data_IF_213370169967
#
_entry.id   IF_213370169967
#
_cell.length_a   1.000
_cell.length_b   1.000
_cell.length_c   1.000
_cell.angle_alpha   90.00
_cell.angle_beta   90.00
_cell.angle_gamma   90.00
#
_symmetry.space_group_name_H-M   'P 1'
#
loop_
_entity.id
_entity.type
_entity.pdbx_description
1 polymer ?
#
# COMPACT_ATOMS: atom_id res chain seq x y z
N UNK A 1 3.14 -24.71 -12.22
CA UNK A 1 4.05 -23.43 -13.15
C UNK A 1 3.47 -22.46 -12.52
N UNK A 2 3.62 -21.74 -11.88
CA UNK A 2 3.39 -19.69 -11.49
C UNK A 2 4.13 -18.97 -12.32
N UNK A 3 3.27 -18.59 -13.40
CA UNK A 3 4.23 -17.68 -14.12
C UNK A 3 4.02 -15.89 -13.49
N UNK A 4 5.37 -15.73 -12.83
CA UNK A 4 5.71 -14.34 -12.02
C UNK A 4 5.47 -13.09 -13.39
N UNK A 5 4.48 -12.29 -13.02
CA UNK A 5 5.00 -10.97 -14.52
C UNK A 5 5.73 -9.77 -13.61
N UNK A 6 7.12 -9.78 -14.05
CA UNK A 6 7.39 -8.69 -13.65
C UNK A 6 7.16 -7.46 -14.21
N UNK A 7 7.07 -6.35 -13.37
CA UNK A 7 6.49 -5.11 -13.99
C UNK A 7 7.37 -4.05 -14.24
N UNK A 8 7.68 -3.56 -15.12
CA UNK A 8 8.65 -2.30 -15.45
C UNK A 8 7.68 -1.32 -15.71
N UNK A 9 7.88 0.04 -15.06
CA UNK A 9 7.53 1.45 -15.52
C UNK A 9 8.20 1.58 -16.27
N UNK A 10 7.62 1.90 -17.56
CA UNK A 10 8.03 3.06 -18.65
C UNK A 10 7.82 4.51 -18.49
N UNK A 11 8.20 5.07 -18.15
CA UNK A 11 8.05 6.61 -17.90
C UNK A 11 8.37 7.18 -18.98
N UNK A 12 7.06 7.41 -20.25
CA UNK A 12 7.50 8.01 -21.37
C UNK A 12 7.21 9.46 -21.15
N UNK A 13 7.60 10.56 -21.40
CA UNK A 13 7.92 11.78 -20.92
C UNK A 13 8.20 12.86 -22.29
N UNK A 14 6.38 13.56 -22.47
CA UNK A 14 6.12 14.05 -23.51
C UNK A 14 7.38 15.22 -23.06
N UNK A 15 7.68 15.72 -24.19
CA UNK A 15 8.48 17.32 -23.92
C UNK A 15 7.85 18.28 -24.59
N UNK A 16 8.02 19.41 -24.33
CA UNK A 16 7.47 20.74 -24.39
C UNK A 16 8.55 21.93 -23.68
N UNK A 17 9.21 22.24 -24.51
CA UNK A 17 9.94 23.42 -24.31
C UNK A 17 10.94 24.20 -23.13
N UNK A 18 12.19 23.66 -23.62
CA UNK A 18 13.21 24.77 -23.08
C UNK A 18 13.85 25.56 -22.07
N UNK A 19 14.63 24.76 -20.84
CA UNK A 19 15.43 25.39 -20.45
C UNK A 19 16.99 24.20 -20.74
N UNK A 20 17.87 24.79 -20.04
CA UNK A 20 19.34 24.38 -20.55
C UNK A 20 19.90 23.16 -19.88
N UNK A 21 19.83 21.87 -20.36
CA UNK A 21 20.25 20.89 -20.49
C UNK A 21 21.02 20.31 -18.97
N UNK A 22 20.06 19.38 -18.22
CA UNK A 22 20.45 18.18 -17.22
C UNK A 22 19.48 16.75 -18.15
N UNK A 23 20.90 16.27 -18.70
CA UNK A 23 20.29 14.98 -18.76
C UNK A 23 19.76 14.38 -17.96
N UNK A 24 18.63 13.89 -17.80
CA UNK A 24 18.28 13.22 -16.51
C UNK A 24 18.68 12.01 -17.01
N UNK A 25 19.69 11.11 -16.29
CA UNK A 25 19.77 9.82 -17.10
C UNK A 25 18.96 8.31 -16.45
N UNK A 26 18.09 8.00 -17.55
CA UNK A 26 17.09 7.25 -17.79
C UNK A 26 17.26 6.42 -16.18
N UNK A 27 16.68 5.93 -15.21
CA UNK A 27 16.71 5.19 -14.07
C UNK A 27 16.97 3.72 -14.81
N UNK A 28 18.31 3.10 -14.70
CA UNK A 28 18.43 1.65 -15.23
C UNK A 28 17.02 0.81 -15.08
N UNK A 29 17.34 -0.05 -15.57
CA UNK A 29 15.94 -0.95 -15.55
C UNK A 29 15.93 -1.54 -14.67
N UNK A 30 15.04 -1.59 -14.47
CA UNK A 30 14.68 -2.59 -12.61
C UNK A 30 15.09 -4.27 -12.83
N UNK A 31 16.33 -4.23 -12.37
CA UNK A 31 16.60 -5.60 -12.18
C UNK A 31 15.70 -6.50 -12.62
N UNK A 32 15.83 -7.97 -13.06
CA UNK A 32 15.03 -9.15 -13.03
C UNK A 32 15.02 -9.98 -11.56
N UNK A 33 14.23 -9.38 -10.71
CA UNK A 33 14.57 -9.98 -9.24
C UNK A 33 13.84 -11.48 -9.44
N UNK A 34 14.55 -12.73 -9.11
CA UNK A 34 13.95 -13.87 -9.49
C UNK A 34 13.42 -14.40 -7.83
N UNK A 35 12.13 -13.55 -7.51
CA UNK A 35 11.49 -13.69 -6.71
C UNK A 35 11.24 -15.14 -5.87
N UNK A 36 11.56 -16.32 -6.93
CA UNK A 36 11.22 -17.50 -6.46
C UNK A 36 12.65 -18.21 -5.66
N UNK A 37 13.90 -17.25 -5.71
CA UNK A 37 15.00 -17.79 -4.67
C UNK A 37 14.66 -16.77 -3.42
N UNK A 38 13.90 -15.74 -3.49
CA UNK A 38 13.66 -15.17 -2.17
C UNK A 38 13.09 -16.37 -0.88
N UNK A 39 13.98 -16.27 0.23
CA UNK A 39 13.28 -16.90 1.92
C UNK A 39 12.02 -16.37 2.25
N UNK A 40 11.15 -17.30 2.81
CA UNK A 40 9.86 -16.55 3.46
C UNK A 40 10.83 -15.83 4.79
N UNK A 41 10.62 -14.71 5.21
CA UNK A 41 11.27 -14.58 6.33
C UNK A 41 9.91 -14.47 7.17
N UNK A 42 8.90 -14.04 6.56
CA UNK A 42 7.72 -13.99 7.55
C UNK A 42 6.51 -14.33 6.75
N UNK A 43 5.16 -14.63 7.13
CA UNK A 43 4.04 -14.80 6.76
C UNK A 43 3.09 -15.06 7.51
N UNK A 44 1.74 -14.66 7.44
CA UNK A 44 0.31 -14.93 7.71
C UNK A 44 -0.61 -15.82 7.18
N UNK A 45 -1.14 -16.52 7.29
CA UNK A 45 -1.50 -17.53 5.86
C UNK A 45 -3.13 -17.24 6.42
N UNK A 46 -3.59 -17.11 7.68
CA UNK A 46 -4.58 -16.66 8.30
C UNK A 46 -5.32 -18.17 8.94
N UNK A 47 -4.86 -18.79 8.84
CA UNK A 47 -4.83 -20.42 9.37
C UNK A 47 -5.66 -20.78 10.62
N UNK A 48 -6.10 -19.75 11.61
CA UNK A 48 -6.45 -19.77 12.54
C UNK A 48 -8.02 -19.06 12.44
N UNK A 49 -8.55 -19.57 13.51
CA UNK A 49 -9.76 -18.74 13.63
C UNK A 49 -10.17 -16.62 14.27
N UNK A 50 -9.19 -16.46 14.56
CA UNK A 50 -8.84 -15.13 15.41
C UNK A 50 -7.98 -14.61 14.48
N UNK A 51 -7.52 -13.45 14.65
CA UNK A 51 -6.56 -12.50 14.01
C UNK A 51 -5.52 -12.84 14.85
N UNK A 52 -4.30 -13.01 14.60
CA UNK A 52 -2.97 -13.19 15.04
C UNK A 52 -2.63 -11.89 16.01
N UNK A 53 -3.04 -11.51 17.60
CA UNK A 53 -2.50 -10.42 17.91
C UNK A 53 -1.15 -9.87 18.22
N UNK A 54 0.07 -11.16 17.45
CA UNK A 54 1.52 -10.94 17.12
C UNK A 54 1.71 -10.31 16.21
N UNK A 55 1.11 -10.53 15.15
CA UNK A 55 1.26 -9.75 14.36
C UNK A 55 0.15 -8.04 13.95
N UNK A 56 -0.55 -8.52 14.42
CA UNK A 56 -1.86 -7.27 13.76
C UNK A 56 -2.62 -6.52 14.71
N UNK A 57 -2.45 -5.11 14.68
CA UNK A 57 -3.57 -4.34 15.52
C UNK A 57 -4.50 -3.81 14.98
N UNK A 58 -5.93 -4.41 15.34
CA UNK A 58 -7.08 -3.47 14.79
C UNK A 58 -6.72 -1.87 14.89
N UNK A 59 -7.39 -1.39 13.66
CA UNK A 59 -7.74 0.24 14.43
C UNK A 59 -9.42 0.65 14.49
N UNK A 60 -9.19 1.36 15.61
CA UNK A 60 -10.68 1.36 16.11
C UNK A 60 -11.19 3.22 16.12
N UNK A 61 -12.36 3.34 15.83
CA UNK A 61 -12.67 4.70 15.48
C UNK A 61 -12.98 5.27 14.21
N UNK A 62 -12.65 6.50 13.83
CA UNK A 62 -12.50 7.19 12.43
C UNK A 62 -11.60 8.06 12.86
N UNK A 63 -9.94 8.33 13.77
CA UNK A 63 -9.09 9.17 13.36
C UNK A 63 -9.85 10.19 14.07
N UNK A 64 -8.29 10.85 13.17
CA UNK A 64 -8.96 12.83 13.20
C UNK A 64 -8.75 12.76 11.41
N UNK A 65 -10.39 13.65 10.98
CA UNK A 65 -10.97 14.38 9.63
C UNK A 65 -11.07 12.95 9.14
N UNK A 66 -11.44 11.87 9.64
CA UNK A 66 -11.75 10.50 8.96
C UNK A 66 -10.13 10.04 8.50
N UNK A 67 -8.76 9.82 8.90
CA UNK A 67 -7.66 9.36 8.82
C UNK A 67 -6.72 10.56 8.37
N UNK A 68 -7.41 11.32 8.41
CA UNK A 68 -6.79 12.43 6.68
C UNK A 68 -7.35 12.63 5.53
N UNK A 69 -8.39 11.12 4.86
CA UNK A 69 -9.00 11.17 3.68
C UNK A 69 -10.66 11.70 3.60
N UNK A 70 -11.12 11.94 5.02
CA UNK A 70 -12.35 12.30 4.84
C UNK A 70 -13.55 11.02 5.09
N UNK A 71 -12.86 9.83 5.71
CA UNK A 71 -13.36 8.48 5.60
C UNK A 71 -14.67 8.86 6.24
N UNK A 72 -15.61 8.32 5.79
CA UNK A 72 -17.30 7.90 6.03
C UNK A 72 -17.40 6.98 7.57
N UNK A 73 -17.13 6.24 7.26
CA UNK A 73 -17.08 4.35 8.60
C UNK A 73 -16.46 4.95 9.83
N UNK A 74 -16.69 4.45 10.60
CA UNK A 74 -16.02 3.54 11.67
C UNK A 74 -15.63 2.26 11.65
N UNK A 75 -14.79 2.25 12.12
CA UNK A 75 -13.21 1.19 12.21
C UNK A 75 -13.46 0.49 13.23
N UNK A 76 -14.19 -0.69 13.50
CA UNK A 76 -14.26 -1.89 14.89
C UNK A 76 -13.54 -3.04 14.37
N UNK A 77 -13.10 -3.57 15.52
CA UNK A 77 -12.14 -5.14 15.85
C UNK A 77 -13.32 -6.25 15.30
N UNK A 78 -14.27 -5.89 15.37
CA UNK A 78 -15.82 -6.37 14.84
C UNK A 78 -16.13 -6.74 13.63
N UNK A 79 -15.60 -6.03 12.42
CA UNK A 79 -15.58 -5.69 10.99
C UNK A 79 -14.56 -6.93 10.91
N UNK A 80 -13.88 -7.24 11.73
CA UNK A 80 -12.40 -8.12 10.94
C UNK A 80 -12.74 -9.49 11.65
N UNK A 81 -12.67 -10.67 10.51
CA UNK A 81 -13.01 -12.09 11.33
C UNK A 81 -11.47 -12.98 10.31
N UNK A 82 -11.31 -14.08 10.88
CA UNK A 82 -10.51 -15.08 10.42
C UNK A 82 -10.99 -16.38 10.48
N UNK A 83 -11.03 -17.06 8.70
CA UNK A 83 -12.13 -18.48 8.96
C UNK A 83 -11.22 -19.22 7.87
N UNK A 84 -11.47 -20.44 7.14
CA UNK A 84 -10.94 -21.07 6.27
C UNK A 84 -9.81 -20.52 5.38
N UNK A 85 -8.56 -20.65 6.12
CA UNK A 85 -7.40 -19.50 5.64
C UNK A 85 -7.54 -18.00 5.48
N UNK A 86 -8.79 -17.34 5.46
CA UNK A 86 -8.21 -15.98 4.98
C UNK A 86 -8.74 -15.21 6.01
N UNK A 87 -8.26 -14.29 5.89
CA UNK A 87 -8.82 -12.99 6.71
C UNK A 87 -9.55 -11.73 6.25
N UNK A 88 -10.73 -11.50 6.61
CA UNK A 88 -12.14 -10.85 6.03
C UNK A 88 -12.32 -9.82 6.51
N UNK A 89 -12.07 -8.62 5.97
CA UNK A 89 -12.26 -7.40 6.25
C UNK A 89 -14.42 -6.90 6.11
N UNK A 90 -15.13 -6.57 6.51
CA UNK A 90 -16.19 -6.48 6.01
C UNK A 90 -16.90 -4.48 6.66
N UNK A 91 -16.63 -4.29 5.09
CA UNK A 91 -17.72 -2.64 5.30
C UNK A 91 -19.25 -3.44 5.39
N UNK A 92 -20.19 -2.33 5.90
CA UNK A 92 -21.42 -2.39 6.56
C UNK A 92 -21.99 -1.52 7.12
N UNK A 93 -22.98 -0.75 6.07
CA UNK A 93 -24.15 0.03 7.10
C UNK A 93 -24.78 -0.25 8.52
N UNK A 94 -24.22 0.43 9.22
CA UNK A 94 -23.93 -0.03 10.98
C UNK A 94 -23.97 1.80 11.68
N UNK A 95 -25.08 1.51 12.38
CA UNK A 95 -24.82 3.07 13.13
C UNK A 95 -23.85 2.95 14.31
N UNK A 96 -23.17 3.83 14.53
CA UNK A 96 -22.32 3.76 15.27
C UNK A 96 -22.05 5.63 15.68
N UNK A 97 -22.84 5.95 17.18
CA UNK A 97 -22.46 7.59 17.30
C UNK A 97 -23.22 8.00 15.71
N UNK A 98 -22.86 9.19 15.24
CA UNK A 98 -22.63 9.79 14.11
C UNK A 98 -22.55 9.36 12.49
N UNK A 99 -21.80 7.81 12.54
CA UNK A 99 -21.39 7.04 11.31
C UNK A 99 -22.76 5.97 11.34
N UNK A 100 -22.82 6.16 9.63
CA UNK A 100 -23.82 5.47 9.13
C UNK A 100 -23.48 4.19 8.81
N UNK A 101 -21.89 3.74 8.83
CA UNK A 101 -21.08 2.73 7.64
C UNK A 101 -19.72 2.35 9.23
N UNK A 102 -19.59 1.24 9.51
CA UNK A 102 -18.76 0.37 10.04
C UNK A 102 -17.85 -0.18 8.78
N UNK A 103 -16.25 -0.57 9.16
CA UNK A 103 -15.39 -1.08 8.73
C UNK A 103 -14.31 -1.98 9.18
N UNK A 104 -13.48 -2.39 8.72
CA UNK A 104 -12.15 -2.49 9.45
C UNK A 104 -10.91 -2.23 8.99
N UNK A 105 -9.96 -1.76 9.63
CA UNK A 105 -8.75 -1.38 9.83
C UNK A 105 -7.61 -1.96 10.16
N UNK A 106 -6.40 -2.85 10.14
CA UNK A 106 -5.23 -3.63 11.12
C UNK A 106 -3.79 -2.66 9.79
N UNK A 107 -2.86 -2.95 11.10
CA UNK A 107 -1.46 -2.49 10.92
C UNK A 107 -0.96 -3.60 11.68
N UNK A 108 0.36 -3.99 11.05
CA UNK A 108 1.85 -4.36 11.77
C UNK A 108 2.19 -3.63 12.83
N UNK A 109 2.06 -2.19 13.03
CA UNK A 109 3.24 -1.45 13.29
C UNK A 109 3.56 -2.24 14.48
N UNK A 110 4.50 -1.58 15.03
CA UNK A 110 5.32 -2.12 16.16
C UNK A 110 5.71 -4.01 16.49
N UNK A 111 4.60 -4.41 15.94
CA UNK A 111 4.78 -6.04 15.39
C UNK A 111 6.02 -6.75 14.52
N UNK A 112 5.06 -6.09 13.33
CA UNK A 112 6.11 -6.79 12.41
C UNK A 112 6.69 -5.44 11.14
N UNK A 113 7.94 -5.31 11.25
CA UNK A 113 8.23 -4.17 10.07
C UNK A 113 9.01 -5.11 8.89
N UNK A 114 9.12 -4.80 8.15
CA UNK A 114 9.71 -4.88 6.60
C UNK A 114 10.69 -3.98 6.48
N UNK A 115 12.16 -4.53 6.06
CA UNK A 115 13.12 -3.11 5.32
C UNK A 115 13.14 -3.51 3.61
N UNK A 116 13.94 -4.67 3.45
CA UNK A 116 13.89 -5.34 1.86
C UNK A 116 13.05 -6.29 1.65
N UNK A 117 13.26 -6.19 0.90
CA UNK A 117 12.42 -7.73 -0.19
C UNK A 117 11.37 -7.72 -0.72
N UNK A 118 10.78 -8.60 -1.15
CA UNK A 118 9.15 -8.53 -1.62
C UNK A 118 8.69 -8.86 -0.66
N UNK A 119 7.13 -8.14 -0.73
CA UNK A 119 5.91 -7.84 -0.03
C UNK A 119 5.17 -8.47 -0.94
N UNK A 120 3.99 -9.67 -0.12
CA UNK A 120 2.83 -9.56 -1.14
C UNK A 120 1.78 -9.77 -0.31
N UNK A 121 0.59 -9.76 -0.91
CA UNK A 121 -0.79 -10.31 -0.36
C UNK A 121 -1.76 -10.74 -1.52
N UNK A 122 -2.34 -12.07 -1.19
CA UNK A 122 -3.54 -12.93 -2.13
C UNK A 122 -4.58 -12.23 -1.57
N UNK A 123 -5.33 -11.31 -1.91
CA UNK A 123 -5.89 -10.37 -1.95
C UNK A 123 -7.84 -10.46 -2.89
N UNK A 124 -8.82 -10.68 -2.44
CA UNK A 124 -9.99 -10.53 -3.49
C UNK A 124 -10.70 -9.43 -2.84
N UNK A 125 -11.17 -8.62 -3.49
CA UNK A 125 -12.29 -7.30 -3.23
C UNK A 125 -13.13 -7.02 -3.90
N UNK A 126 -14.13 -6.19 -3.43
CA UNK A 126 -15.63 -6.05 -3.51
C UNK A 126 -15.18 -5.06 -4.92
N UNK A 127 -16.39 -4.71 -5.35
CA UNK A 127 -16.67 -3.88 -6.17
C UNK A 127 -18.18 -3.62 -6.23
N UNK A 128 -18.33 -2.21 -5.52
CA UNK A 128 -19.20 -1.55 -5.01
C UNK A 128 -19.24 0.08 -5.48
N UNK A 129 -20.00 1.02 -5.35
CA UNK A 129 -20.23 2.28 -5.23
C UNK A 129 -19.84 2.41 -3.76
N UNK A 130 -18.61 3.16 -3.30
CA UNK A 130 -18.11 4.02 -2.13
C UNK A 130 -17.30 2.91 -1.43
N UNK A 131 -17.24 1.89 -2.17
CA UNK A 131 -15.41 1.12 -1.23
C UNK A 131 -14.43 1.34 -2.15
N UNK A 132 -13.48 1.79 -0.85
CA UNK A 132 -11.94 2.04 -1.54
C UNK A 132 -11.47 0.92 -0.41
N UNK A 133 -11.01 -0.67 -0.99
CA UNK A 133 -10.32 -1.35 -0.46
C UNK A 133 -8.55 -1.21 -0.81
N UNK A 134 -7.84 -1.28 0.29
CA UNK A 134 -6.11 -1.04 0.60
C UNK A 134 -5.31 -1.93 0.92
N UNK A 135 -4.01 -2.17 0.32
CA UNK A 135 -3.47 -2.73 1.22
C UNK A 135 -2.23 -2.34 0.56
N UNK A 136 -1.23 -1.47 1.66
CA UNK A 136 -0.76 -0.62 1.77
C UNK A 136 0.30 -0.72 3.18
N UNK A 137 1.33 0.26 3.07
CA UNK A 137 2.83 0.34 4.08
C UNK A 137 3.03 2.03 4.21
N UNK A 138 3.35 2.05 5.42
CA UNK A 138 4.04 3.31 6.16
C UNK A 138 5.40 2.96 6.46
N UNK A 139 6.47 4.01 6.55
CA UNK A 139 7.30 4.17 6.83
C UNK A 139 7.54 4.44 8.28
N UNK A 140 8.34 3.53 9.09
CA UNK A 140 8.75 3.66 10.78
C UNK A 140 9.74 4.42 10.85
N UNK A 141 10.51 5.25 10.03
CA UNK A 141 11.29 6.12 10.54
C UNK A 141 11.48 7.48 11.86
N UNK A 142 10.04 7.51 12.71
CA UNK A 142 9.98 8.71 13.81
C UNK A 142 9.31 9.88 13.21
N UNK A 143 9.39 9.62 11.89
CA UNK A 143 8.72 11.19 11.09
C UNK A 143 7.07 11.12 10.71
N UNK A 144 6.57 12.42 10.32
CA UNK A 144 5.16 12.55 10.35
C UNK A 144 4.95 12.21 8.80
N UNK A 145 3.63 11.93 8.00
CA UNK A 145 3.34 11.79 7.01
C UNK A 145 3.79 12.85 6.34
N UNK A 146 4.04 13.29 4.94
CA UNK A 146 4.69 12.53 4.28
C UNK A 146 6.03 12.26 4.63
N UNK A 147 6.56 12.96 5.59
CA UNK A 147 8.34 12.17 5.42
C UNK A 147 8.29 11.18 6.24
N UNK A 148 7.44 10.36 6.15
CA UNK A 148 7.85 8.82 6.77
C UNK A 148 7.80 8.39 5.89
N UNK A 149 6.82 8.76 4.60
CA UNK A 149 6.95 7.58 3.22
C UNK A 149 6.10 6.68 3.54
N UNK A 150 5.14 6.57 2.36
CA UNK A 150 4.22 5.73 2.01
C UNK A 150 3.99 5.07 0.70
N UNK A 151 3.74 3.77 0.71
CA UNK A 151 3.43 2.86 -0.58
C UNK A 151 1.93 2.00 -0.40
N UNK A 152 1.19 2.66 -1.53
CA UNK A 152 0.17 2.06 -1.99
C UNK A 152 0.30 1.22 -2.78
N UNK A 153 0.30 -0.52 -2.30
CA UNK A 153 0.35 -1.65 -3.11
C UNK A 153 -0.45 -1.80 -4.16
N UNK A 154 -1.95 -1.81 -3.38
CA UNK A 154 -3.17 -1.52 -4.10
C UNK A 154 -4.40 -0.46 -3.33
N UNK A 155 -4.70 -0.28 -4.35
CA UNK A 155 -6.31 0.93 -4.04
C UNK A 155 -7.07 0.48 -5.30
N UNK A 156 -8.17 0.45 -4.71
CA UNK A 156 -9.46 -0.13 -5.52
C UNK A 156 -10.43 1.01 -5.14
N UNK A 157 -10.27 1.93 -6.26
CA UNK A 157 -11.78 2.69 -5.73
C UNK A 157 -13.31 2.25 -6.91
N UNK A 158 -13.82 2.21 -5.86
CA UNK A 158 -15.28 2.06 -6.42
C UNK A 158 -15.73 1.14 -7.28
N UNK A 159 -16.03 1.09 -8.74
CA UNK A 159 -16.74 0.33 -9.65
C UNK A 159 -15.51 0.03 -10.73
N UNK A 160 -14.35 1.30 -10.48
CA UNK A 160 -13.35 1.26 -11.21
C UNK A 160 -12.70 0.21 -11.83
N UNK A 161 -12.26 -0.52 -13.47
CA UNK A 161 -12.09 -1.79 -13.14
C UNK A 161 -10.11 -2.19 -13.48
N UNK A 162 -9.56 -0.63 -12.92
CA UNK A 162 -8.04 -0.59 -12.37
C UNK A 162 -7.97 -0.61 -11.00
N UNK A 163 -6.82 -1.18 -10.58
CA UNK A 163 -5.96 -0.74 -9.11
C UNK A 163 -4.84 0.22 -9.52
N UNK A 164 -4.97 1.05 -8.60
CA UNK A 164 -3.69 2.26 -8.41
C UNK A 164 -3.11 1.72 -7.35
N UNK A 165 -1.92 1.98 -7.92
CA UNK A 165 -0.38 1.76 -6.70
C UNK A 165 0.10 3.57 -6.74
N UNK A 166 0.53 4.03 -5.68
CA UNK A 166 1.00 4.66 -5.41
C UNK A 166 2.10 4.73 -4.67
N UNK A 167 3.07 6.04 -4.33
CA UNK A 167 4.55 6.12 -3.51
C UNK A 167 4.17 7.61 -2.84
N UNK A 168 4.19 7.90 -1.71
CA UNK A 168 4.10 9.40 -1.49
C UNK A 168 5.16 9.30 -0.27
N UNK A 169 5.53 10.74 -1.01
CA UNK A 169 7.17 11.27 0.04
C UNK A 169 7.03 12.69 -0.45
N UNK A 170 7.30 13.65 1.06
CA UNK A 170 7.77 14.68 0.92
C UNK A 170 8.46 15.48 0.23
N UNK A 171 7.81 16.87 -0.23
CA UNK A 171 8.44 17.57 -1.11
C UNK A 171 9.72 18.51 -0.22
N UNK A 172 11.04 19.22 -0.94
CA UNK A 172 11.63 20.00 -0.03
C UNK A 172 11.09 21.01 1.03
N UNK A 173 9.51 21.56 1.30
CA UNK A 173 9.22 22.63 1.44
C UNK A 173 8.31 21.48 2.83
N UNK A 174 8.15 20.18 2.80
CA UNK A 174 7.06 18.95 3.25
C UNK A 174 5.87 18.55 3.22
N UNK A 175 5.81 19.10 1.97
CA UNK A 175 4.48 18.98 1.39
C UNK A 175 4.48 18.01 1.09
N UNK A 176 3.03 17.07 0.60
CA UNK A 176 3.04 15.54 0.03
C UNK A 176 3.53 15.95 -1.52
N UNK A 177 4.03 15.05 -2.00
CA UNK A 177 4.25 14.95 -3.60
C UNK A 177 4.26 13.13 -3.68
N UNK A 178 3.43 13.07 -4.84
CA UNK A 178 3.34 11.40 -5.00
C UNK A 178 3.27 10.86 -6.80
N UNK A 179 4.25 10.00 -6.97
CA UNK A 179 3.82 9.16 -8.35
C UNK A 179 2.89 8.16 -8.19
N UNK A 180 2.12 7.71 -9.20
CA UNK A 180 1.07 6.87 -9.31
C UNK A 180 1.00 5.62 -10.70
N UNK A 181 0.62 5.07 -10.80
CA UNK A 181 0.45 4.23 -11.91
C UNK A 181 -0.95 3.65 -11.72
N UNK A 182 -2.21 3.16 -12.28
CA UNK A 182 -3.38 2.46 -13.05
C UNK A 182 -2.85 1.15 -14.01
N UNK A 183 -3.68 0.16 -13.32
CA UNK A 183 -3.33 -0.87 -14.10
C UNK A 183 -4.81 -1.86 -13.84
N UNK A 184 -5.25 -2.03 -15.17
CA UNK A 184 -6.91 -2.85 -15.74
C UNK A 184 -6.51 -4.26 -15.05
N UNK A 185 -7.07 -5.06 -14.51
CA UNK A 185 -7.47 -5.91 -14.12
C UNK A 185 -8.60 -6.71 -14.61
N UNK A 186 -8.52 -7.54 -15.21
CA UNK A 186 -9.94 -8.24 -15.81
C UNK A 186 -10.38 -9.32 -14.23
N UNK A 187 -11.59 -9.17 -14.32
CA UNK A 187 -11.93 -10.33 -12.93
C UNK A 187 -11.37 -9.44 -11.27
N UNK A 188 -10.89 -8.30 -11.11
CA UNK A 188 -10.63 -7.60 -10.27
C UNK A 188 -11.66 -8.40 -8.75
N UNK A 189 -12.44 -8.49 -8.86
CA UNK A 189 -13.21 -9.30 -7.94
C UNK A 189 -13.07 -10.83 -7.97
N UNK A 190 -12.08 -11.42 -8.48
CA UNK A 190 -11.18 -12.48 -8.05
C UNK A 190 -9.61 -12.45 -7.29
N UNK A 191 -9.46 -13.58 -6.92
CA UNK A 191 -8.57 -13.78 -6.26
C UNK A 191 -6.78 -13.50 -6.80
N UNK A 192 -6.14 -12.37 -6.53
CA UNK A 192 -5.15 -11.87 -7.40
C UNK A 192 -3.73 -12.17 -6.18
N UNK A 193 -2.67 -11.82 -6.70
CA UNK A 193 -1.88 -11.33 -5.58
C UNK A 193 -1.13 -10.15 -5.86
N UNK A 194 -1.19 -9.52 -4.85
CA UNK A 194 -0.39 -8.07 -5.19
C UNK A 194 1.11 -7.44 -4.16
N UNK A 195 2.23 -6.72 -5.05
CA UNK A 195 2.94 -6.65 -4.44
C UNK A 195 4.06 -6.34 -4.74
N UNK A 196 4.96 -4.83 -4.45
CA UNK A 196 6.07 -4.41 -4.61
C UNK A 196 7.21 -5.37 -4.10
N UNK A 197 8.51 -4.98 -5.15
CA UNK A 197 9.45 -5.18 -4.78
C UNK A 197 10.28 -4.41 -4.09
N UNK A 198 10.98 -4.32 -2.71
CA UNK A 198 11.45 -3.21 -1.91
C UNK A 198 12.81 -3.22 -2.26
N UNK A 199 13.77 -2.44 -3.00
CA UNK A 199 15.15 -2.33 -2.96
C UNK A 199 15.73 -1.21 -2.64
N UNK A 200 17.16 -1.98 -1.95
CA UNK A 200 17.89 -1.14 -1.10
C UNK A 200 18.67 -0.55 -2.37
N UNK A 201 19.44 1.04 -1.62
CA UNK A 201 20.57 1.71 -2.42
C UNK A 201 21.85 1.52 -1.55
N UNK A 202 22.98 0.58 -1.50
CA UNK A 202 23.93 0.71 -0.83
C UNK A 202 24.49 2.35 -0.34
N UNK A 203 24.14 3.36 -0.59
CA UNK A 203 24.31 4.86 -0.45
C UNK A 203 22.89 5.92 0.20
N UNK A 204 23.84 6.81 1.48
CA UNK A 204 22.57 7.55 1.22
C UNK A 204 22.65 8.70 0.23
N UNK A 205 21.31 8.87 0.04
CA UNK A 205 21.17 10.05 -0.70
C UNK A 205 20.93 11.30 -0.15
N UNK A 206 21.88 12.12 -0.63
CA UNK A 206 22.00 13.77 0.37
C UNK A 206 21.37 14.43 -0.23
N UNK A 207 21.11 13.87 -1.92
CA UNK A 207 20.54 15.49 -2.51
C UNK A 207 19.38 14.88 -3.14
N UNK A 208 18.14 15.36 -2.74
CA UNK A 208 16.57 15.10 -2.64
C UNK A 208 16.24 15.57 -4.16
N UNK A 209 16.76 16.32 -4.70
CA UNK A 209 16.59 16.80 -6.23
C UNK A 209 16.44 15.47 -7.27
N UNK A 210 17.02 14.45 -6.67
CA UNK A 210 17.27 13.31 -7.66
C UNK A 210 15.28 12.51 -7.19
N UNK A 211 14.96 11.82 -8.49
CA UNK A 211 13.63 10.84 -8.02
C UNK A 211 14.17 9.76 -6.82
N UNK A 212 13.46 10.13 -5.81
CA UNK A 212 13.73 9.47 -4.54
C UNK A 212 13.32 7.83 -5.11
N UNK A 213 13.86 7.23 -4.37
CA UNK A 213 13.42 5.92 -4.25
C UNK A 213 12.93 5.02 -3.77
N UNK A 214 12.44 3.99 -3.32
CA UNK A 214 11.09 3.74 -2.34
C UNK A 214 11.77 3.99 -1.13
N UNK A 215 13.04 3.05 -1.03
CA UNK A 215 13.86 3.32 0.16
C UNK A 215 14.79 4.52 0.99
N UNK A 216 14.55 5.77 -0.20
CA UNK A 216 15.01 6.80 0.51
C UNK A 216 13.71 7.64 1.21
N UNK A 217 12.56 7.08 0.84
CA UNK A 217 11.41 7.63 1.56
C UNK A 217 11.06 6.70 2.80
N UNK A 218 10.93 5.21 2.94
CA UNK A 218 10.27 4.69 3.58
C UNK A 218 11.31 4.03 4.67
N UNK A 219 12.59 3.48 4.84
CA UNK A 219 13.22 2.57 5.55
C UNK A 219 12.38 2.09 5.74
N UNK A 220 12.35 0.96 7.21
CA UNK A 220 11.44 -0.23 7.49
C UNK A 220 10.12 0.41 7.71
N UNK A 221 9.51 -0.29 7.18
CA UNK A 221 7.36 -0.15 6.90
C UNK A 221 6.97 -0.99 7.56
N UNK A 222 5.64 -0.82 8.12
CA UNK A 222 4.67 -1.29 8.51
C UNK A 222 3.36 -1.55 7.36
N UNK A 223 2.57 -2.83 7.41
CA UNK A 223 2.03 -3.29 6.32
C UNK A 223 0.05 -2.61 7.31
N UNK A 224 -0.45 -2.13 6.04
CA UNK A 224 -1.89 -1.53 6.57
C UNK A 224 -2.83 -2.38 5.73
N UNK A 225 -3.78 -2.79 5.91
CA UNK A 225 -4.58 -3.32 5.18
C UNK A 225 -6.11 -2.96 6.39
N UNK A 226 -7.35 -2.37 4.72
CA UNK A 226 -8.16 -1.98 5.43
C UNK A 226 -9.58 -1.76 3.89
N UNK A 227 -10.63 -1.57 4.49
CA UNK A 227 -11.86 -1.50 3.44
C UNK A 227 -12.61 -0.35 3.71
N UNK A 228 -12.64 1.10 3.11
CA UNK A 228 -13.06 2.34 3.23
C UNK A 228 -14.30 2.26 2.73
N UNK A 229 -15.13 2.99 3.42
CA UNK A 229 -16.33 3.75 2.78
C UNK A 229 -16.45 4.95 2.01
N UNK A 230 -16.14 5.78 1.00
CA UNK A 230 -16.12 6.99 0.67
C UNK A 230 -17.64 7.63 0.31
#
# INVERSE_FOLDING_TARGET
MRKVLAFAVVATATLGIGFAGTTVKAAEPAQNIDISKMKVNWSDEFNGTELNSDHWTPEIGNGNWGWGNNEKEYYKANNISVSDGTMKIKAQTEKVGSYNWTSGRIKSAGKVNIGYGYVEARIKIPSSRGIWPAFWMLGTNGKTWPACGEIDIMEAFNTRSDIQSTIHYPKWNGADQYVYTNRNISNKTEWHTYGPILQGFEKPVTDFSRAATVEDVVGNVTICLMQLVH
#
